data_IF_538549900357
#
_entry.id   IF_538549900357
#
_cell.length_a   1.000
_cell.length_b   1.000
_cell.length_c   1.000
_cell.angle_alpha   90.00
_cell.angle_beta   90.00
_cell.angle_gamma   90.00
#
_symmetry.space_group_name_H-M   'P 1'
#
loop_
_entity.id
_entity.type
_entity.pdbx_description
1 polymer ?
#
# COMPACT_ATOMS: atom_id res chain seq x y z
N UNK A 1 -24.75 5.17 60.59
CA UNK A 1 -24.66 5.65 59.42
C UNK A 1 -23.82 5.78 58.33
N UNK A 2 -24.15 4.85 57.41
CA UNK A 2 -23.77 4.27 56.49
C UNK A 2 -22.64 4.74 55.16
N UNK A 3 -21.12 4.95 55.11
CA UNK A 3 -20.33 5.29 54.98
C UNK A 3 -20.32 4.87 53.23
N UNK A 4 -20.39 5.97 52.63
CA UNK A 4 -20.21 5.57 50.68
C UNK A 4 -19.40 5.16 50.42
N UNK A 5 -19.47 3.99 49.64
CA UNK A 5 -18.78 3.05 48.58
C UNK A 5 -18.72 3.98 47.53
N UNK A 6 -17.27 4.59 47.31
CA UNK A 6 -17.24 5.10 45.94
C UNK A 6 -16.57 4.21 44.71
N UNK A 7 -17.38 4.38 44.01
CA UNK A 7 -17.26 3.00 43.00
C UNK A 7 -17.20 3.94 41.50
N UNK A 8 -16.21 4.82 41.35
CA UNK A 8 -16.44 5.30 39.87
C UNK A 8 -15.34 5.99 39.69
N UNK A 9 -14.95 5.72 38.32
CA UNK A 9 -14.50 4.94 37.08
C UNK A 9 -13.64 4.91 35.99
N UNK A 10 -13.62 4.00 35.81
CA UNK A 10 -12.64 3.11 34.94
C UNK A 10 -13.33 3.88 33.43
N UNK A 11 -12.75 5.23 33.10
CA UNK A 11 -13.16 5.92 31.80
C UNK A 11 -12.39 5.24 30.45
N UNK A 12 -12.79 4.77 29.42
CA UNK A 12 -12.89 4.57 28.47
C UNK A 12 -11.38 4.94 27.52
N UNK A 13 -10.41 4.32 27.12
CA UNK A 13 -9.47 4.49 26.76
C UNK A 13 -9.45 3.84 25.07
N UNK A 14 -10.50 3.05 24.98
CA UNK A 14 -10.49 2.57 23.56
C UNK A 14 -10.63 3.02 21.81
N UNK A 15 -10.17 4.37 21.98
CA UNK A 15 -11.00 4.55 20.66
C UNK A 15 -9.87 4.86 19.59
N UNK A 16 -8.44 5.12 20.65
CA UNK A 16 -7.13 6.10 19.83
C UNK A 16 -6.18 4.18 18.73
N UNK A 17 -6.53 2.80 19.21
CA UNK A 17 -6.29 1.82 18.54
C UNK A 17 -6.79 1.58 17.39
N UNK A 18 -8.25 1.80 17.67
CA UNK A 18 -9.26 1.45 16.18
C UNK A 18 -9.06 2.29 15.06
N UNK A 19 -8.58 3.75 15.23
CA UNK A 19 -8.39 4.57 14.41
C UNK A 19 -6.94 4.40 13.90
N UNK A 20 -5.98 4.00 14.80
CA UNK A 20 -4.10 3.89 14.03
C UNK A 20 -5.04 2.53 13.12
N UNK A 21 -5.40 1.40 13.75
CA UNK A 21 -5.30 -0.01 12.77
C UNK A 21 -6.00 0.83 11.49
N UNK A 22 -7.43 1.31 11.38
CA UNK A 22 -8.34 1.69 10.00
C UNK A 22 -6.63 2.40 9.04
N UNK A 23 -6.49 3.51 9.62
CA UNK A 23 -5.21 4.57 8.59
C UNK A 23 -4.31 3.42 8.03
N UNK A 24 -3.76 2.50 9.32
CA UNK A 24 -2.77 1.36 8.62
C UNK A 24 -3.20 0.68 7.84
N UNK A 25 -4.26 0.19 7.83
CA UNK A 25 -5.08 -0.53 6.89
C UNK A 25 -4.98 0.21 5.57
N UNK A 26 -5.22 1.35 5.83
CA UNK A 26 -5.69 1.83 4.08
C UNK A 26 -4.20 2.47 3.56
N UNK A 27 -3.60 2.61 4.26
CA UNK A 27 -2.06 3.16 3.83
C UNK A 27 -1.60 1.87 3.00
N UNK A 28 -1.86 0.71 3.77
CA UNK A 28 -1.27 -1.02 3.30
C UNK A 28 -1.98 -0.99 2.09
N UNK A 29 -2.92 -0.88 2.10
CA UNK A 29 -3.93 -1.39 0.63
C UNK A 29 -3.35 -0.25 -0.46
N UNK A 30 -2.91 0.73 0.06
CA UNK A 30 -2.00 2.18 -1.21
C UNK A 30 -1.15 1.47 -1.79
N UNK A 31 0.03 1.02 -0.97
CA UNK A 31 1.35 0.27 -1.06
C UNK A 31 1.04 -1.14 -2.03
N UNK A 32 0.22 -1.91 -1.60
CA UNK A 32 -0.09 -3.22 -1.83
C UNK A 32 -0.33 -2.87 -3.58
N UNK A 33 -0.96 -2.26 -4.17
CA UNK A 33 -1.77 -1.03 -5.00
C UNK A 33 -0.48 -0.83 -6.23
N UNK A 34 0.63 -0.17 -5.52
CA UNK A 34 1.74 0.28 -5.89
C UNK A 34 2.71 -1.19 -6.15
N UNK A 35 3.25 -2.10 -5.01
CA UNK A 35 3.66 -3.16 -5.90
C UNK A 35 3.17 -3.83 -6.68
N UNK A 36 1.81 -4.04 -6.91
CA UNK A 36 1.44 -4.95 -8.03
C UNK A 36 1.88 -3.75 -9.19
N UNK A 37 1.82 -2.57 -9.20
CA UNK A 37 1.70 -1.67 -10.43
C UNK A 37 3.32 -1.71 -10.70
N UNK A 38 4.25 -1.47 -10.10
CA UNK A 38 5.51 -1.58 -10.37
C UNK A 38 6.05 -3.09 -10.06
N UNK A 39 5.74 -3.89 -10.37
CA UNK A 39 5.02 -5.82 -10.82
C UNK A 39 5.33 -5.33 -12.32
N UNK A 40 3.78 -5.24 -12.89
CA UNK A 40 3.64 -5.12 -13.74
C UNK A 40 4.26 -4.15 -14.44
N UNK A 41 4.94 -3.13 -14.16
CA UNK A 41 5.80 -2.32 -15.22
C UNK A 41 7.15 -3.12 -15.79
N UNK A 42 7.58 -3.41 -14.54
CA UNK A 42 9.02 -4.19 -14.65
C UNK A 42 8.89 -5.18 -15.62
N UNK A 43 8.00 -6.41 -15.53
CA UNK A 43 7.39 -7.25 -16.44
C UNK A 43 7.46 -7.11 -17.88
N UNK A 44 6.62 -5.84 -18.36
CA UNK A 44 6.60 -5.41 -19.22
C UNK A 44 7.81 -4.82 -20.02
N UNK A 45 8.37 -3.82 -19.33
CA UNK A 45 9.91 -3.52 -19.91
C UNK A 45 10.57 -4.77 -19.64
N UNK A 46 10.73 -5.28 -18.86
CA UNK A 46 11.73 -6.66 -19.28
C UNK A 46 10.90 -7.47 -20.66
N UNK A 47 10.03 -7.64 -20.99
CA UNK A 47 9.03 -8.20 -22.05
C UNK A 47 9.46 -7.54 -23.26
N UNK A 48 9.87 -6.27 -23.49
CA UNK A 48 10.54 -5.54 -24.24
C UNK A 48 11.44 -5.87 -25.12
N UNK A 49 12.40 -6.52 -24.51
CA UNK A 49 13.67 -6.83 -24.57
C UNK A 49 14.90 -5.92 -25.13
N UNK A 50 14.13 -4.96 -24.88
CA UNK A 50 15.07 -3.60 -24.84
C UNK A 50 16.20 -2.77 -23.86
N UNK A 51 17.70 -3.68 -24.29
CA UNK A 51 18.58 -3.13 -23.28
C UNK A 51 18.88 -1.95 -22.69
N UNK A 52 18.24 -0.56 -23.79
CA UNK A 52 18.20 0.65 -22.59
C UNK A 52 17.85 1.14 -21.77
N UNK A 53 16.36 0.10 -21.68
CA UNK A 53 15.09 0.29 -20.70
C UNK A 53 15.88 -1.42 -19.28
N UNK A 54 16.73 -1.70 -19.83
CA UNK A 54 17.74 -2.58 -18.44
C UNK A 54 17.40 -1.80 -16.93
N UNK A 55 17.98 -0.92 -17.03
CA UNK A 55 18.05 -0.07 -15.57
C UNK A 55 16.59 0.64 -15.24
N UNK A 56 15.86 0.74 -16.12
CA UNK A 56 14.38 0.97 -15.66
C UNK A 56 13.58 -0.28 -15.10
N UNK A 57 13.90 -1.34 -15.98
CA UNK A 57 13.28 -2.71 -15.17
C UNK A 57 13.38 -2.93 -14.10
N UNK A 58 15.41 -3.04 -13.59
CA UNK A 58 15.44 -3.24 -12.39
C UNK A 58 15.29 -2.35 -11.39
N UNK A 59 15.30 -1.03 -11.90
CA UNK A 59 14.63 -0.15 -10.64
C UNK A 59 13.04 -0.20 -10.32
N UNK A 60 12.35 -0.54 -11.49
CA UNK A 60 10.98 -0.48 -10.65
C UNK A 60 10.65 -1.95 -9.79
N UNK A 61 11.57 -2.82 -10.46
CA UNK A 61 11.40 -4.17 -9.77
C UNK A 61 11.86 -4.34 -8.53
N UNK A 62 13.23 -3.23 -8.31
CA UNK A 62 13.20 -2.92 -6.36
C UNK A 62 12.32 -2.14 -5.88
N UNK A 63 11.27 -1.27 -6.64
CA UNK A 63 9.85 -0.55 -6.43
C UNK A 63 9.28 -1.46 -5.80
N UNK A 64 8.76 -2.63 -6.91
CA UNK A 64 7.91 -3.71 -6.29
C UNK A 64 8.60 -4.24 -4.83
N UNK A 65 9.59 -4.61 -4.48
CA UNK A 65 10.59 -5.02 -3.25
C UNK A 65 10.08 -4.03 -1.87
N UNK A 66 10.48 -2.70 -2.23
CA UNK A 66 10.32 -1.91 -1.15
C UNK A 66 9.07 -1.82 -0.57
N UNK A 67 8.19 -1.62 -2.09
CA UNK A 67 6.54 -1.56 -1.17
C UNK A 67 6.06 -2.55 -0.87
N UNK A 68 6.10 -3.91 -1.39
CA UNK A 68 6.28 -4.92 -0.58
C UNK A 68 6.48 -5.04 1.11
N UNK A 69 7.54 -4.63 1.41
CA UNK A 69 8.22 -4.85 2.51
C UNK A 69 7.80 -3.78 3.32
N UNK A 70 7.30 -2.40 2.96
CA UNK A 70 6.60 -1.51 3.55
C UNK A 70 5.38 -1.99 4.03
N UNK A 71 4.57 -2.60 2.99
CA UNK A 71 3.40 -3.17 3.33
C UNK A 71 3.05 -4.39 4.23
N UNK A 72 4.33 -5.20 4.59
CA UNK A 72 4.45 -6.14 5.52
C UNK A 72 4.70 -5.54 6.56
N UNK A 73 5.08 -4.42 7.27
CA UNK A 73 5.10 -3.82 8.32
C UNK A 73 3.72 -3.71 8.74
N UNK A 74 2.99 -3.78 8.42
CA UNK A 74 1.58 -3.34 8.85
C UNK A 74 0.07 -4.13 8.37
N UNK A 75 0.78 -5.41 8.03
CA UNK A 75 0.41 -6.82 7.53
C UNK A 75 1.42 -8.12 7.95
N UNK A 76 0.86 -9.34 7.64
CA UNK A 76 0.71 -10.38 7.95
C UNK A 76 1.58 -10.63 6.39
N UNK A 77 2.55 -11.24 6.03
CA UNK A 77 3.72 -11.49 5.50
C UNK A 77 2.80 -11.95 4.03
N UNK A 78 1.87 -13.57 4.42
CA UNK A 78 1.16 -14.13 3.59
C UNK A 78 -0.25 -13.55 2.89
N UNK A 79 -1.03 -12.52 3.84
CA UNK A 79 -2.05 -11.19 3.43
C UNK A 79 -1.23 -10.78 2.22
N UNK A 80 -0.29 -9.95 2.36
CA UNK A 80 0.69 -9.04 1.80
C UNK A 80 0.53 -9.48 0.32
N UNK A 81 1.46 -10.74 0.22
CA UNK A 81 2.13 -11.68 -1.15
C UNK A 81 0.36 -11.61 -1.79
N UNK A 82 -0.36 -12.49 -1.15
CA UNK A 82 -1.97 -12.31 -1.79
C UNK A 82 -2.18 -11.05 -2.40
N UNK A 83 -2.82 -10.15 -1.52
CA UNK A 83 -2.67 -8.72 -2.07
C UNK A 83 -2.31 -8.58 -3.33
N UNK A 84 -0.92 -8.41 -3.28
CA UNK A 84 -0.35 -8.05 -4.55
C UNK A 84 -0.71 -9.36 -5.43
N UNK A 85 -0.91 -10.06 -5.72
CA UNK A 85 -1.14 -11.17 -6.61
C UNK A 85 -2.58 -10.70 -7.05
N UNK A 86 -3.67 -10.57 -6.05
CA UNK A 86 -4.56 -9.96 -6.76
C UNK A 86 -5.02 -8.66 -7.20
N UNK A 87 -4.39 -7.47 -6.46
CA UNK A 87 -4.18 -6.62 -7.05
C UNK A 87 -3.26 -5.77 -8.61
N UNK A 88 -2.54 -7.63 -8.86
CA UNK A 88 -1.98 -7.33 -10.29
C UNK A 88 -3.35 -7.86 -10.90
N UNK A 89 -3.72 -8.97 -10.63
CA UNK A 89 -4.58 -9.58 -11.81
C UNK A 89 -6.19 -8.49 -11.89
N UNK A 90 -6.11 -7.72 -11.01
CA UNK A 90 -7.47 -6.46 -10.90
C UNK A 90 -6.69 -5.51 -12.40
N UNK A 91 -5.62 -4.88 -12.02
CA UNK A 91 -5.00 -4.16 -12.51
C UNK A 91 -4.80 -4.24 -14.16
N UNK A 92 -4.38 -5.76 -14.34
CA UNK A 92 -4.19 -6.04 -15.31
C UNK A 92 -5.26 -5.96 -16.23
N UNK A 93 -6.78 -6.51 -15.97
CA UNK A 93 -8.07 -6.99 -15.84
C UNK A 93 -8.34 -5.41 -16.69
N UNK A 94 -8.24 -4.42 -15.75
CA UNK A 94 -8.84 -3.25 -15.94
C UNK A 94 -7.94 -2.59 -17.06
N UNK A 95 -6.92 -3.18 -17.88
CA UNK A 95 -6.27 -2.48 -19.12
C UNK A 95 -7.19 -3.23 -20.24
N UNK A 96 -7.49 -4.14 -19.88
CA UNK A 96 -8.94 -4.48 -21.18
C UNK A 96 -8.62 -5.54 -22.28
N UNK A 97 -7.16 -5.87 -21.98
CA UNK A 97 -6.54 -6.71 -22.49
C UNK A 97 -5.37 -5.65 -23.09
N UNK A 98 -5.47 -4.48 -23.46
CA UNK A 98 -4.33 -3.67 -24.07
C UNK A 98 -2.92 -4.50 -23.30
N UNK A 99 -1.57 -3.90 -24.25
CA UNK A 99 -0.75 -4.07 -23.47
C UNK A 99 -0.23 -2.77 -23.12
N UNK A 100 -0.83 -1.44 -23.40
CA UNK A 100 0.13 -0.65 -23.49
C UNK A 100 -0.36 0.07 -21.78
N UNK A 101 0.37 0.17 -20.87
CA UNK A 101 0.26 0.69 -19.81
C UNK A 101 0.17 2.08 -19.25
N UNK A 102 -0.17 3.03 -20.14
CA UNK A 102 -0.37 4.30 -20.43
C UNK A 102 -1.38 4.69 -19.57
N UNK A 103 -2.62 3.70 -18.96
CA UNK A 103 -3.48 3.72 -18.21
C UNK A 103 -3.27 4.10 -16.61
N UNK A 104 -2.05 2.35 -16.29
CA UNK A 104 -2.04 2.25 -15.01
C UNK A 104 -0.71 3.25 -14.83
N UNK A 105 0.32 3.83 -15.53
CA UNK A 105 1.27 4.57 -15.28
C UNK A 105 0.36 6.21 -14.90
N UNK A 106 -0.47 6.57 -15.46
CA UNK A 106 -1.09 7.90 -15.34
C UNK A 106 -2.08 7.66 -14.16
N UNK A 107 -2.69 6.59 -13.74
CA UNK A 107 -3.31 6.18 -12.25
C UNK A 107 -2.54 5.99 -11.28
N UNK A 108 -0.89 5.72 -11.12
CA UNK A 108 -0.20 4.90 -10.16
C UNK A 108 1.52 5.48 -10.04
N UNK A 109 1.66 6.26 -10.93
CA UNK A 109 3.19 6.38 -11.26
C UNK A 109 3.57 7.21 -10.22
N UNK A 110 2.58 8.44 -9.98
CA UNK A 110 3.28 10.05 -9.43
C UNK A 110 3.09 9.24 -7.71
N UNK A 111 1.53 8.80 -7.58
CA UNK A 111 1.43 8.51 -6.50
C UNK A 111 2.35 7.20 -5.51
N UNK A 112 3.01 6.10 -6.33
CA UNK A 112 3.50 5.52 -5.75
C UNK A 112 4.92 5.98 -5.84
N UNK A 113 5.47 6.88 -6.48
CA UNK A 113 6.76 7.31 -6.23
C UNK A 113 6.72 8.15 -4.95
N UNK A 114 5.29 8.92 -4.50
CA UNK A 114 4.95 9.60 -3.32
C UNK A 114 4.96 9.16 -2.22
N UNK A 115 4.55 8.03 -2.32
CA UNK A 115 4.15 7.11 -1.13
C UNK A 115 5.57 6.43 -1.12
N UNK A 116 6.30 5.87 -1.54
CA UNK A 116 7.37 5.39 -1.43
C UNK A 116 8.54 6.39 -0.88
N UNK A 117 8.65 7.28 -1.67
CA UNK A 117 9.49 8.41 -0.69
C UNK A 117 9.01 9.74 0.28
N UNK A 118 8.24 9.56 1.10
CA UNK A 118 7.49 10.46 1.84
C UNK A 118 6.45 9.13 3.09
N UNK A 119 6.76 7.66 3.20
CA UNK A 119 6.20 7.06 3.47
C UNK A 119 5.03 7.87 4.67
N UNK A 120 5.72 7.83 5.94
CA UNK A 120 5.16 8.73 6.83
C UNK A 120 4.14 9.56 6.89
N UNK A 121 4.31 10.53 5.73
CA UNK A 121 3.47 11.57 5.68
C UNK A 121 1.95 11.24 5.14
N UNK A 122 1.97 10.00 4.46
CA UNK A 122 0.83 9.05 3.60
C UNK A 122 0.00 8.56 4.69
N UNK A 123 0.92 7.83 6.14
CA UNK A 123 -0.02 7.18 6.85
C UNK A 123 -0.66 8.46 7.52
N UNK A 124 0.37 9.58 7.80
CA UNK A 124 -0.27 10.35 8.04
C UNK A 124 -1.49 11.20 8.23
N UNK A 125 -1.60 11.01 6.89
CA UNK A 125 -2.97 11.71 5.76
C UNK A 125 -3.89 10.74 6.20
N UNK A 126 -3.61 9.30 6.28
CA UNK A 126 -4.76 8.42 6.43
C UNK A 126 -4.88 8.07 7.85
N UNK A 127 -4.30 8.70 9.31
CA UNK A 127 -4.88 9.23 10.19
C UNK A 127 -5.54 10.55 10.32
N UNK A 128 -5.22 11.40 9.60
CA UNK A 128 -6.18 12.07 9.31
C UNK A 128 -7.59 11.76 9.09
N UNK A 129 -7.70 11.27 7.74
CA UNK A 129 -8.87 11.08 6.53
C UNK A 129 -9.64 9.92 7.62
N UNK A 130 -9.20 9.09 8.47
CA UNK A 130 -10.10 7.82 9.22
C UNK A 130 -10.09 8.16 10.70
N UNK A 131 -9.80 9.66 11.08
CA UNK A 131 -10.33 10.12 12.60
C UNK A 131 -12.11 10.87 12.22
#
# INVERSE_FOLDING_TARGET
MLKALVIGGLALSASSAVLAGEAEKAFSNEVIECAAYYQISSEAIAAMNAPQMQAVGERLKNSKVEAEDLAKQYRPEAEVIQAIADAKARQIQSLGGSSNLGALMGKYKDGCQTILAEPQKRLDYWIMATM
#
